data_IF_537204599558
#
_entry.id   IF_537204599558
#
_cell.length_a   1.000
_cell.length_b   1.000
_cell.length_c   1.000
_cell.angle_alpha   90.00
_cell.angle_beta   90.00
_cell.angle_gamma   90.00
#
_symmetry.space_group_name_H-M   'P 1'
#
loop_
_entity.id
_entity.type
_entity.pdbx_description
1 polymer ?
#
# COMPACT_ATOMS: atom_id res chain seq x y z
N UNK A 1 16.43 -16.21 -4.57
CA UNK A 1 16.54 -16.40 -6.23
C UNK A 1 14.94 -17.07 -6.39
N UNK A 2 15.57 -18.35 -5.86
CA UNK A 2 14.34 -19.65 -5.88
C UNK A 2 12.64 -18.91 -5.52
N UNK A 3 12.54 -17.92 -4.46
CA UNK A 3 11.26 -18.03 -3.84
C UNK A 3 10.41 -16.97 -4.76
N UNK A 4 10.97 -15.97 -5.26
CA UNK A 4 10.52 -15.21 -6.64
C UNK A 4 9.86 -15.90 -7.63
N UNK A 5 10.54 -16.74 -8.23
CA UNK A 5 10.06 -17.55 -9.26
C UNK A 5 8.76 -19.18 -8.87
N UNK A 6 9.54 -19.19 -8.29
CA UNK A 6 8.10 -19.91 -7.19
C UNK A 6 6.61 -19.79 -6.74
N UNK A 7 6.96 -18.18 -6.35
CA UNK A 7 5.54 -17.39 -6.44
C UNK A 7 4.72 -16.97 -7.64
N UNK A 8 5.95 -16.46 -8.67
CA UNK A 8 5.54 -16.44 -10.02
C UNK A 8 5.04 -17.65 -10.86
N UNK A 9 5.57 -18.91 -10.40
CA UNK A 9 5.11 -20.03 -11.37
C UNK A 9 3.37 -20.58 -10.65
N UNK A 10 3.98 -20.31 -9.14
CA UNK A 10 2.32 -20.56 -8.42
C UNK A 10 1.34 -19.68 -9.32
N UNK A 11 1.06 -18.50 -9.53
CA UNK A 11 0.30 -17.71 -9.61
C UNK A 11 0.26 -17.83 -10.97
N UNK A 12 0.82 -18.39 -12.02
CA UNK A 12 0.76 -18.82 -13.35
C UNK A 12 0.38 -19.94 -13.52
N UNK A 13 0.29 -21.03 -12.50
CA UNK A 13 -0.92 -22.34 -12.26
C UNK A 13 -1.93 -21.88 -11.84
N UNK A 14 -2.83 -20.65 -11.56
CA UNK A 14 -3.83 -20.27 -10.52
C UNK A 14 -4.50 -19.89 -11.94
N UNK A 15 -5.53 -21.00 -12.29
CA UNK A 15 -6.10 -20.48 -13.61
C UNK A 15 -6.91 -19.45 -13.47
N UNK A 16 -7.57 -19.73 -12.04
CA UNK A 16 -8.70 -18.42 -11.24
C UNK A 16 -7.87 -16.81 -11.63
N UNK A 17 -6.45 -16.71 -11.11
CA UNK A 17 -6.15 -15.63 -11.08
C UNK A 17 -5.37 -14.80 -12.74
N UNK A 18 -5.01 -16.24 -13.51
CA UNK A 18 -4.47 -15.95 -14.47
C UNK A 18 -5.95 -15.29 -15.40
N UNK A 19 -6.77 -16.00 -15.38
CA UNK A 19 -8.14 -15.64 -16.33
C UNK A 19 -8.86 -14.22 -15.92
N UNK A 20 -8.09 -13.95 -14.81
CA UNK A 20 -9.39 -12.34 -14.20
C UNK A 20 -8.98 -11.44 -14.84
N UNK A 21 -10.06 -10.56 -14.86
CA UNK A 21 -9.54 -9.24 -15.31
C UNK A 21 -8.64 -8.57 -14.31
N UNK A 22 -7.28 -7.80 -14.90
CA UNK A 22 -6.21 -7.45 -14.16
C UNK A 22 -7.13 -6.15 -13.37
N UNK A 23 -8.34 -5.54 -13.98
CA UNK A 23 -9.10 -4.55 -13.21
C UNK A 23 -9.65 -5.40 -12.05
N UNK A 24 -10.41 -5.90 -12.23
CA UNK A 24 -11.23 -7.03 -11.00
C UNK A 24 -10.02 -7.40 -10.34
N UNK A 25 -9.14 -7.65 -10.06
CA UNK A 25 -7.54 -8.60 -9.28
C UNK A 25 -7.25 -7.18 -8.45
N UNK A 26 -7.03 -5.79 -9.16
CA UNK A 26 -6.97 -4.44 -8.34
C UNK A 26 -7.57 -3.84 -7.55
N UNK A 27 -9.04 -4.38 -8.31
CA UNK A 27 -10.98 -4.31 -6.84
C UNK A 27 -10.80 -5.16 -6.15
N UNK A 28 -9.99 -5.99 -6.06
CA UNK A 28 -10.24 -7.18 -4.96
C UNK A 28 -9.02 -6.53 -3.96
N UNK A 29 -7.73 -6.42 -4.63
CA UNK A 29 -6.59 -5.76 -3.58
C UNK A 29 -6.98 -4.09 -2.85
N UNK A 30 -7.73 -3.72 -3.40
CA UNK A 30 -8.24 -2.05 -3.36
C UNK A 30 -9.44 -2.79 -2.04
N UNK A 31 -10.25 -3.93 -2.08
CA UNK A 31 -11.18 -3.94 -1.19
C UNK A 31 -10.42 -4.70 0.64
N UNK A 32 -9.20 -5.47 0.06
CA UNK A 32 -8.79 -5.83 0.82
C UNK A 32 -7.95 -4.10 1.84
N UNK A 33 -7.28 -3.36 0.95
CA UNK A 33 -6.66 -2.21 1.65
C UNK A 33 -7.71 -1.48 2.52
N UNK A 34 -9.26 -1.06 2.10
CA UNK A 34 -10.13 -1.09 2.56
C UNK A 34 -11.01 -1.49 3.80
N UNK A 35 -10.73 -2.98 3.82
CA UNK A 35 -10.83 -3.81 4.73
C UNK A 35 -9.33 -3.61 6.67
N UNK A 36 -8.34 -3.35 5.36
CA UNK A 36 -7.14 -3.53 6.79
C UNK A 36 -6.94 -2.00 7.37
N UNK A 37 -7.46 -1.08 6.45
CA UNK A 37 -7.33 0.23 7.01
C UNK A 37 -8.58 0.25 7.90
N UNK A 38 -9.39 -0.13 7.53
CA UNK A 38 -10.85 0.22 8.28
C UNK A 38 -10.20 -0.68 9.59
N UNK A 39 -10.09 -1.64 9.45
CA UNK A 39 -10.08 -2.45 11.12
C UNK A 39 -8.87 -2.09 11.28
N UNK A 40 -8.01 -1.39 11.59
CA UNK A 40 -6.83 -0.87 11.86
C UNK A 40 -7.37 0.10 12.52
N UNK A 41 -7.88 1.13 12.05
CA UNK A 41 -8.62 2.71 12.18
C UNK A 41 -9.60 2.37 13.59
N UNK A 42 -10.28 1.12 13.62
CA UNK A 42 -11.70 0.51 14.31
C UNK A 42 -10.52 0.12 15.69
N UNK A 43 -9.45 -0.35 15.21
CA UNK A 43 -8.68 -0.85 16.73
C UNK A 43 -7.19 0.36 17.38
N UNK A 44 -6.89 0.87 16.60
CA UNK A 44 -5.79 2.01 17.18
C UNK A 44 -6.87 3.26 17.02
N UNK A 45 -7.66 3.69 16.73
CA UNK A 45 -8.34 5.09 16.84
C UNK A 45 -7.78 5.83 16.36
N UNK A 46 -6.65 5.34 15.19
CA UNK A 46 -6.17 6.49 14.06
C UNK A 46 -6.31 6.33 12.76
N UNK A 47 -6.88 7.14 11.88
CA UNK A 47 -7.13 6.86 10.79
C UNK A 47 -6.05 6.96 9.88
N UNK A 48 -4.95 7.82 10.25
CA UNK A 48 -3.60 8.25 9.40
C UNK A 48 -3.02 6.94 8.56
N UNK A 49 -3.72 5.81 8.90
CA UNK A 49 -2.85 4.79 8.36
C UNK A 49 -3.27 4.54 6.81
N UNK A 50 -4.25 5.10 6.33
CA UNK A 50 -5.08 5.55 4.98
C UNK A 50 -3.60 6.21 4.29
N UNK A 51 -3.33 7.17 4.92
CA UNK A 51 -2.45 8.34 4.08
C UNK A 51 -1.19 7.40 3.98
N UNK A 52 -0.63 6.83 5.06
CA UNK A 52 0.39 5.97 5.26
C UNK A 52 0.41 5.03 3.83
N UNK A 53 -0.53 4.18 3.53
CA UNK A 53 -0.72 3.39 2.76
C UNK A 53 -0.83 3.99 0.89
N UNK A 54 -1.29 5.30 0.92
CA UNK A 54 -1.14 6.18 -0.03
C UNK A 54 -0.08 5.99 -1.02
N UNK A 55 0.95 6.39 -0.52
CA UNK A 55 2.36 6.63 -1.17
C UNK A 55 2.96 4.99 -1.41
N UNK A 56 1.93 3.86 -1.35
CA UNK A 56 2.59 2.49 -1.59
C UNK A 56 1.66 1.77 -2.86
N UNK A 57 -0.07 1.98 -2.37
CA UNK A 57 -0.94 1.59 -3.18
C UNK A 57 -0.92 1.77 -4.46
N UNK A 58 -0.39 3.29 -5.47
CA UNK A 58 0.07 3.44 -6.90
C UNK A 58 1.05 1.97 -7.08
N UNK A 59 1.54 1.91 -6.75
CA UNK A 59 3.05 0.86 -7.28
C UNK A 59 2.41 -0.47 -7.23
N UNK A 60 1.85 -0.89 -5.88
CA UNK A 60 1.09 -2.28 -5.58
C UNK A 60 0.04 -2.20 -7.27
N UNK A 61 -0.42 -1.38 -7.60
CA UNK A 61 -1.78 -1.69 -8.42
C UNK A 61 -0.88 -2.22 -10.01
N UNK A 62 0.01 -0.86 -10.13
CA UNK A 62 0.77 -1.20 -11.53
C UNK A 62 1.76 -2.28 -11.63
N UNK A 63 2.23 -3.02 -10.28
CA UNK A 63 2.92 -4.14 -10.67
C UNK A 63 2.12 -5.08 -10.63
N UNK A 64 1.00 -4.80 -10.34
CA UNK A 64 -0.20 -6.15 -9.92
C UNK A 64 -0.49 -6.48 -11.81
N UNK A 65 -0.69 -5.03 -12.81
CA UNK A 65 -0.90 -5.37 -14.21
C UNK A 65 0.03 -5.89 -14.91
N UNK A 66 1.50 -5.68 -14.20
CA UNK A 66 2.98 -5.86 -15.14
C UNK A 66 2.65 -7.65 -14.57
N UNK A 67 2.70 -8.04 -13.06
CA UNK A 67 2.69 -9.64 -12.96
C UNK A 67 1.62 -10.31 -13.65
N UNK A 68 -0.08 -9.65 -14.48
CA UNK A 68 -0.59 -10.62 -14.77
C UNK A 68 0.22 -10.56 -16.21
N UNK A 69 0.61 -9.36 -16.75
CA UNK A 69 1.44 -9.97 -18.01
C UNK A 69 2.49 -10.62 -18.19
N UNK A 70 3.05 -10.74 -17.35
CA UNK A 70 4.31 -11.77 -17.06
C UNK A 70 3.62 -12.86 -17.21
N UNK A 71 3.08 -12.99 -16.23
CA UNK A 71 2.38 -14.39 -16.57
C UNK A 71 1.60 -14.71 -17.22
N UNK A 72 0.61 -14.15 -17.95
CA UNK A 72 0.27 -14.23 -19.77
C UNK A 72 1.12 -14.66 -20.62
N UNK A 73 2.71 -14.35 -20.14
CA UNK A 73 3.38 -14.57 -21.51
C UNK A 73 3.16 -13.52 -22.63
N UNK A 74 2.45 -12.23 -21.98
CA UNK A 74 2.56 -11.43 -23.23
C UNK A 74 3.99 -11.04 -23.70
N UNK A 75 3.70 -10.29 -24.83
CA UNK A 75 5.37 -9.24 -25.09
C UNK A 75 5.64 -8.21 -24.52
N UNK A 76 6.53 -7.89 -24.02
CA UNK A 76 6.82 -6.60 -23.59
C UNK A 76 5.87 -5.33 -23.94
N UNK A 77 5.31 -4.57 -23.06
CA UNK A 77 4.98 -3.85 -23.93
C UNK A 77 5.34 -2.11 -22.96
N UNK A 78 5.81 -1.80 -24.34
CA UNK A 78 6.69 -0.50 -23.77
C UNK A 78 5.95 1.09 -22.75
N UNK A 79 4.26 1.06 -23.37
CA UNK A 79 3.76 2.42 -22.25
C UNK A 79 3.82 1.14 -20.64
N UNK A 80 3.15 0.41 -20.70
CA UNK A 80 3.27 -0.67 -19.64
C UNK A 80 4.49 -0.23 -18.41
N UNK A 81 5.86 -0.85 -19.38
CA UNK A 81 7.01 -0.62 -18.63
C UNK A 81 7.68 1.05 -18.00
N UNK A 82 7.02 1.60 -19.44
CA UNK A 82 7.06 3.56 -18.65
C UNK A 82 6.33 3.47 -17.41
N UNK A 83 4.83 3.20 -17.44
CA UNK A 83 4.06 3.54 -16.65
C UNK A 83 4.44 3.27 -14.88
N UNK A 84 4.98 1.52 -15.03
CA UNK A 84 5.83 1.03 -13.68
C UNK A 84 6.80 1.60 -13.08
N UNK A 85 7.88 2.32 -14.40
CA UNK A 85 9.16 2.90 -13.69
C UNK A 85 8.31 4.31 -13.45
N UNK A 86 7.85 4.98 -13.76
CA UNK A 86 6.66 6.26 -13.24
C UNK A 86 6.55 6.45 -12.23
N UNK A 87 5.43 5.48 -11.98
CA UNK A 87 4.87 5.27 -10.71
C UNK A 87 5.41 4.43 -9.63
N UNK A 88 6.74 4.19 -10.13
CA UNK A 88 7.41 3.37 -9.12
C UNK A 88 8.81 4.98 -8.31
N UNK A 89 9.44 5.23 -9.68
CA UNK A 89 9.92 6.58 -9.14
C UNK A 89 9.06 7.65 -8.22
N UNK A 90 7.60 7.51 -8.18
CA UNK A 90 6.89 8.59 -7.42
C UNK A 90 6.60 7.97 -6.18
N UNK A 91 6.51 6.54 -6.14
CA UNK A 91 5.95 5.78 -4.81
C UNK A 91 7.90 6.53 -4.15
N UNK A 92 8.56 6.17 -4.26
CA UNK A 92 9.85 6.00 -3.86
C UNK A 92 10.38 7.46 -3.70
N UNK A 93 9.82 9.02 -4.24
CA UNK A 93 10.14 10.15 -3.67
C UNK A 93 9.14 10.00 -2.57
N UNK A 94 7.78 9.86 -2.60
CA UNK A 94 6.68 10.05 -1.48
C UNK A 94 7.38 9.40 -0.16
N UNK A 95 7.74 8.09 -0.59
CA UNK A 95 8.24 7.18 1.21
C UNK A 95 9.49 7.83 1.50
N UNK A 96 10.32 8.23 0.63
CA UNK A 96 11.76 9.12 1.05
C UNK A 96 10.96 10.43 1.55
N UNK A 97 9.94 11.45 0.91
CA UNK A 97 9.50 12.51 2.13
C UNK A 97 8.74 12.16 3.22
N UNK A 98 8.49 10.94 3.00
CA UNK A 98 7.63 10.60 4.32
C UNK A 98 8.73 9.92 5.74
N UNK A 99 9.57 9.41 5.02
CA UNK A 99 10.97 9.14 5.99
C UNK A 99 11.47 10.07 6.12
N UNK A 100 11.62 11.41 5.80
CA UNK A 100 12.54 12.60 6.09
C UNK A 100 11.48 13.50 6.84
N UNK A 101 10.46 13.86 6.86
CA UNK A 101 9.14 14.34 8.11
C UNK A 101 9.23 13.39 9.35
N UNK A 102 9.54 12.40 9.32
CA UNK A 102 9.88 11.62 10.66
C UNK A 102 8.45 10.65 10.86
N UNK A 103 7.42 10.80 9.87
CA UNK A 103 6.40 9.88 9.82
C UNK A 103 7.08 7.84 10.09
N UNK A 104 8.04 7.63 10.03
CA UNK A 104 8.35 6.23 10.45
C UNK A 104 8.48 6.46 12.38
N UNK A 105 8.70 7.52 12.68
CA UNK A 105 9.15 7.04 14.11
C UNK A 105 8.07 7.10 14.91
N UNK A 106 7.85 6.15 16.13
CA UNK A 106 7.04 5.71 17.18
C UNK A 106 7.07 7.09 18.39
N UNK A 107 8.18 7.79 17.97
CA UNK A 107 8.46 8.92 19.38
C UNK A 107 7.38 10.12 19.05
N UNK A 108 6.29 10.23 17.80
CA UNK A 108 5.20 11.29 17.99
C UNK A 108 4.32 10.90 18.97
N UNK A 109 3.61 9.44 18.95
CA UNK A 109 2.66 9.31 19.34
C UNK A 109 3.03 8.89 21.06
N UNK A 110 4.16 8.93 21.54
CA UNK A 110 4.40 8.94 23.19
C UNK A 110 4.70 10.14 23.25
N UNK A 111 4.87 10.86 22.59
CA UNK A 111 5.27 12.84 22.91
C UNK A 111 4.05 13.70 23.00
N UNK A 112 2.55 12.83 22.17
CA UNK A 112 1.47 13.60 22.24
C UNK A 112 0.56 13.10 23.39
N UNK A 113 0.78 11.76 24.07
CA UNK A 113 -0.01 11.60 24.87
C UNK A 113 -0.17 12.38 26.33
N UNK A 114 1.04 12.62 26.91
CA UNK A 114 0.98 13.81 28.00
C UNK A 114 0.45 15.35 27.46
N UNK A 115 0.51 15.48 26.21
CA UNK A 115 -0.17 17.34 25.98
C UNK A 115 -1.83 17.02 25.59
N UNK A 116 -2.29 15.50 24.76
CA UNK A 116 -3.58 15.15 24.67
C UNK A 116 -4.28 14.71 26.23
N UNK A 117 -3.71 14.28 27.06
CA UNK A 117 -4.33 13.95 28.04
C UNK A 117 -4.15 15.22 29.33
N UNK A 118 -3.70 16.23 29.07
CA UNK A 118 -3.67 17.52 29.73
C UNK A 118 -4.47 18.18 28.80
N UNK A 119 -5.39 18.48 27.84
CA UNK A 119 -5.92 19.05 27.00
C UNK A 119 -7.61 18.56 27.25
N UNK A 120 -7.68 17.28 27.92
CA UNK A 120 -8.34 16.86 27.69
C UNK A 120 -9.17 17.05 29.31
N UNK A 121 -7.89 17.14 30.12
CA UNK A 121 -7.95 17.60 31.97
C UNK A 121 -8.86 18.88 31.88
N UNK A 122 -8.33 20.07 31.04
CA UNK A 122 -8.97 21.46 31.33
C UNK A 122 -10.08 21.66 30.73
N UNK A 123 -10.56 20.71 29.59
CA UNK A 123 -11.87 20.82 29.13
C UNK A 123 -13.26 20.46 30.03
N UNK A 124 -12.81 19.69 31.36
CA UNK A 124 -13.38 19.22 32.10
C UNK A 124 -13.25 20.35 33.18
N UNK A 125 -12.28 21.48 33.48
CA UNK A 125 -12.21 22.26 34.73
C UNK A 125 -12.91 23.57 34.62
N UNK A 126 -13.76 23.59 33.25
CA UNK A 126 -14.69 24.98 33.47
C UNK A 126 -16.04 25.05 33.21
#
# INVERSE_FOLDING_TARGET
MTTLIEVLTSLSLNEGYVNMNPAASNMLICLFFVILTFAMGTYTGNYSSVDRLWSITPVIYTVNYLIVYIVRRYALNSRLLCMALLVFAWGARLTFNFWRKGGYSLSEEVNYLPYRRISILTDYVV
#
